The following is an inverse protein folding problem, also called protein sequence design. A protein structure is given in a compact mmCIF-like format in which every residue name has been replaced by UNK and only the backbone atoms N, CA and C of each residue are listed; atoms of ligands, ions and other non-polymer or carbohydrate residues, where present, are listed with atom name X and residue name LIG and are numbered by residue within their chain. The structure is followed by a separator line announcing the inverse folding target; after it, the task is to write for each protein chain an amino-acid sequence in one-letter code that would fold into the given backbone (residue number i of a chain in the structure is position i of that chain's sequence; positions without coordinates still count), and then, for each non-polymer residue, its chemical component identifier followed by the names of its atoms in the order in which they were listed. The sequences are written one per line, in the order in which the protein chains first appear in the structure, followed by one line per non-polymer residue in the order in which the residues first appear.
data_IF_452919977788
#
_entry.id   IF_452919977788
#
_cell.length_a   1.000
_cell.length_b   1.000
_cell.length_c   1.000
_cell.angle_alpha   90.00
_cell.angle_beta   90.00
_cell.angle_gamma   90.00
#
_symmetry.space_group_name_H-M   'P 1'
#
loop_
_entity.id
_entity.type
_entity.pdbx_description
1 polymer ?
#
# COMPACT_ATOMS: atom_id res chain seq x y z
N UNK A 1 -19.69 -5.92 2.43
CA UNK A 1 -19.55 -5.43 3.95
C UNK A 1 -19.17 -4.08 3.34
N UNK A 2 -20.59 -3.07 3.31
CA UNK A 2 -20.97 -2.00 2.88
C UNK A 2 -19.99 -0.99 3.46
N UNK A 3 -18.58 -0.35 2.31
CA UNK A 3 -17.60 0.72 3.55
C UNK A 3 -18.27 2.01 3.07
N UNK A 4 -18.73 2.72 4.28
CA UNK A 4 -18.85 4.17 4.01
C UNK A 4 -17.30 4.99 3.93
N UNK A 5 -17.41 5.71 2.32
CA UNK A 5 -16.04 6.93 2.12
C UNK A 5 -16.07 7.84 2.94
N UNK A 6 -15.08 7.89 3.65
CA UNK A 6 -14.75 9.85 3.74
C UNK A 6 -14.90 10.50 2.93
N UNK A 7 -15.52 11.78 3.55
CA UNK A 7 -15.33 13.19 2.43
C UNK A 7 -14.34 13.40 1.59
N UNK A 8 -12.91 13.23 2.41
CA UNK A 8 -11.77 13.40 1.25
C UNK A 8 -11.24 12.42 0.58
N UNK A 9 -11.66 10.78 0.93
CA UNK A 9 -11.91 10.03 0.19
C UNK A 9 -12.21 9.92 -1.18
N UNK A 10 -13.75 10.44 -1.45
CA UNK A 10 -14.84 10.43 -2.06
C UNK A 10 -14.18 12.04 -3.28
N UNK A 11 -13.77 12.90 -2.57
CA UNK A 11 -13.06 14.04 -3.13
C UNK A 11 -11.78 13.59 -4.10
N UNK A 12 -10.98 12.85 -3.54
CA UNK A 12 -10.06 11.95 -3.93
C UNK A 12 -9.90 11.22 -5.41
N UNK A 13 -11.41 10.10 -5.23
CA UNK A 13 -11.67 9.46 -6.48
C UNK A 13 -12.44 10.65 -7.36
N UNK A 14 -13.40 12.06 -7.00
CA UNK A 14 -13.75 13.19 -7.93
C UNK A 14 -12.46 13.07 -8.99
N UNK A 15 -11.52 13.72 -7.57
CA UNK A 15 -10.26 14.63 -8.58
C UNK A 15 -9.33 13.75 -9.68
N UNK A 16 -9.55 12.38 -9.30
CA UNK A 16 -8.61 11.17 -9.89
C UNK A 16 -9.19 11.35 -11.20
N UNK A 17 -10.82 10.83 -11.09
CA UNK A 17 -12.12 11.19 -12.43
C UNK A 17 -11.66 12.21 -13.23
N UNK A 18 -11.44 13.83 -12.70
CA UNK A 18 -11.50 14.74 -13.62
C UNK A 18 -9.79 14.92 -13.69
N UNK A 19 -8.60 14.32 -13.57
CA UNK A 19 -7.70 14.52 -13.82
C UNK A 19 -7.39 13.56 -15.15
N UNK A 20 -8.30 12.30 -15.04
CA UNK A 20 -8.15 11.52 -16.12
C UNK A 20 -8.24 11.86 -17.35
N UNK A 21 -9.55 12.87 -17.11
CA UNK A 21 -9.69 13.60 -18.54
C UNK A 21 -8.52 14.59 -18.97
N UNK A 22 -7.83 15.27 -18.60
CA UNK A 22 -7.10 16.32 -18.46
C UNK A 22 -5.78 15.61 -19.87
N UNK A 23 -5.14 16.40 -20.22
CA UNK A 23 -3.98 15.92 -21.69
C UNK A 23 -2.73 15.21 -20.80
N UNK A 24 -2.45 15.62 -19.72
CA UNK A 24 -1.38 14.99 -18.68
C UNK A 24 -1.30 13.40 -18.45
N UNK A 25 0.01 13.24 -18.91
CA UNK A 25 0.13 11.61 -18.75
C UNK A 25 0.43 11.62 -17.21
N UNK A 26 0.63 11.96 -16.51
CA UNK A 26 1.29 11.29 -14.75
C UNK A 26 0.32 12.62 -14.03
N UNK A 27 -0.48 11.57 -13.17
CA UNK A 27 -0.99 11.84 -11.71
C UNK A 27 -0.38 11.53 -10.63
N UNK A 28 0.09 12.50 -10.17
CA UNK A 28 0.44 11.73 -8.49
C UNK A 28 -0.99 12.03 -7.51
N UNK A 29 -1.16 10.95 -6.68
CA UNK A 29 -2.21 11.03 -5.68
C UNK A 29 -0.97 10.77 -4.82
N UNK A 30 -0.50 11.93 -3.87
CA UNK A 30 0.08 12.15 -2.70
C UNK A 30 -0.84 11.79 -1.54
N UNK A 31 -0.77 11.21 -0.58
CA UNK A 31 -1.22 10.59 0.66
C UNK A 31 -0.60 9.81 1.90
N UNK A 32 -0.73 10.35 2.99
CA UNK A 32 -0.47 9.54 4.44
C UNK A 32 -0.51 8.25 4.21
N UNK A 33 0.28 7.26 4.99
CA UNK A 33 -0.08 5.52 5.06
C UNK A 33 -1.42 5.99 6.28
N UNK A 34 -2.19 4.63 5.69
CA UNK A 34 -3.18 4.41 6.36
C UNK A 34 -4.90 5.57 5.75
N UNK A 35 -4.10 6.39 5.23
CA UNK A 35 -5.44 6.97 4.53
C UNK A 35 -6.26 6.39 3.68
N UNK A 36 -6.52 4.81 3.37
CA UNK A 36 -7.13 4.20 2.69
C UNK A 36 -6.83 4.78 1.46
N UNK A 37 -5.71 4.59 0.90
CA UNK A 37 -5.19 4.43 -0.65
C UNK A 37 -6.05 3.57 -1.92
N UNK A 38 -5.75 2.19 -0.93
CA UNK A 38 -6.13 1.58 -1.74
C UNK A 38 -8.08 0.79 -1.91
N UNK A 39 -8.20 1.84 -0.83
CA UNK A 39 -9.52 1.86 -1.16
C UNK A 39 -10.34 2.80 -2.16
N UNK A 40 -9.53 4.21 -2.12
CA UNK A 40 -9.91 5.64 -3.09
C UNK A 40 -9.61 5.02 -4.56
N UNK A 41 -8.23 3.92 -4.78
CA UNK A 41 -8.11 3.95 -5.86
C UNK A 41 -8.90 2.53 -6.28
N UNK A 42 -9.62 1.11 -5.92
CA UNK A 42 -10.44 0.49 -5.88
C UNK A 42 -11.55 1.22 -6.72
N UNK A 43 -12.19 2.10 -5.72
CA UNK A 43 -13.83 2.54 -5.92
C UNK A 43 -13.29 3.53 -7.27
N UNK A 44 -11.90 4.55 -7.31
CA UNK A 44 -12.18 5.00 -8.61
C UNK A 44 -11.87 4.02 -9.86
N UNK A 45 -11.02 3.06 -9.59
CA UNK A 45 -11.50 2.20 -11.00
C UNK A 45 -12.98 1.60 -11.57
N UNK A 46 -13.40 1.24 -10.45
CA UNK A 46 -14.98 0.81 -10.61
C UNK A 46 -16.04 1.91 -11.15
N UNK A 47 -15.90 2.96 -10.68
CA UNK A 47 -16.29 4.59 -11.35
C UNK A 47 -15.71 4.28 -13.04
N UNK A 48 -15.07 4.40 -12.53
CA UNK A 48 -13.89 4.73 -14.35
C UNK A 48 -14.23 3.52 -15.36
N UNK A 49 -14.37 2.35 -15.09
CA UNK A 49 -15.06 1.17 -15.91
C UNK A 49 -16.73 1.42 -16.40
N UNK A 50 -17.31 1.82 -15.24
CA UNK A 50 -18.44 2.26 -15.49
C UNK A 50 -18.82 3.00 -16.27
N UNK A 51 -18.19 4.38 -16.91
CA UNK A 51 -18.32 5.22 -17.38
C UNK A 51 -17.24 5.26 -18.79
N UNK A 52 -16.26 4.11 -19.04
CA UNK A 52 -15.22 4.16 -20.38
C UNK A 52 -15.12 2.68 -20.12
N UNK A 53 -15.36 2.37 -21.62
CA UNK A 53 -14.98 0.75 -22.46
C UNK A 53 -13.68 0.53 -23.23
N UNK A 54 -13.73 -0.63 -22.95
CA UNK A 54 -11.92 -1.04 -23.61
C UNK A 54 -10.85 -0.37 -23.09
N UNK A 55 -11.05 -0.91 -21.25
CA UNK A 55 -9.99 -0.22 -20.69
C UNK A 55 -9.65 -1.25 -19.81
N UNK A 56 -8.32 -1.97 -19.25
CA UNK A 56 -7.45 -2.56 -18.72
C UNK A 56 -6.48 -1.42 -17.61
N UNK A 57 -6.92 -1.96 -16.44
CA UNK A 57 -5.84 -0.87 -15.37
C UNK A 57 -5.22 -2.08 -14.79
N UNK A 58 -3.52 -1.94 -14.87
CA UNK A 58 -2.73 -2.28 -14.65
C UNK A 58 -1.87 -1.82 -12.91
N UNK A 59 -2.24 -2.35 -12.66
CA UNK A 59 -1.68 -1.85 -10.85
C UNK A 59 -0.17 -2.45 -10.36
N UNK A 60 1.04 -1.63 -10.32
CA UNK A 60 1.72 -2.30 -10.14
C UNK A 60 2.15 -1.96 -8.75
N UNK A 61 2.68 -3.10 -7.83
CA UNK A 61 3.29 -3.42 -6.17
C UNK A 61 4.01 -3.51 -6.47
N UNK A 62 4.97 -3.01 -5.38
CA UNK A 62 6.62 -3.50 -5.13
C UNK A 62 6.84 -4.86 -4.09
N UNK A 63 8.07 -5.40 -4.66
CA UNK A 63 8.46 -6.65 -4.49
C UNK A 63 7.91 -7.78 -3.51
N UNK A 64 7.74 -6.96 -2.30
CA UNK A 64 7.98 -7.58 -0.96
C UNK A 64 5.95 -7.66 -0.47
N UNK A 65 6.19 -8.93 0.51
CA UNK A 65 4.67 -9.36 0.84
C UNK A 65 3.57 -9.59 0.19
N UNK A 66 3.69 -9.91 -0.61
CA UNK A 66 2.24 -10.07 -1.85
C UNK A 66 1.28 -9.17 -1.73
N UNK A 67 1.92 -7.75 -2.13
CA UNK A 67 0.75 -7.34 -1.71
C UNK A 67 -0.06 -6.74 -3.15
N UNK A 68 0.61 -7.24 -4.33
CA UNK A 68 -0.54 -7.38 -5.50
C UNK A 68 -1.49 -8.28 -4.91
N UNK A 69 -1.52 -9.49 -4.38
CA UNK A 69 -2.31 -10.36 -3.64
C UNK A 69 -3.60 -9.52 -2.95
N UNK A 70 -3.00 -9.22 -1.93
CA UNK A 70 -3.23 -8.34 -0.99
C UNK A 70 -4.12 -7.03 -1.41
N UNK A 71 -3.98 -6.53 -2.43
CA UNK A 71 -4.60 -5.34 -3.24
C UNK A 71 -5.90 -5.96 -4.15
N UNK A 72 -5.45 -6.75 -5.04
CA UNK A 72 -6.67 -7.75 -5.19
C UNK A 72 -7.90 -8.22 -4.12
N UNK A 73 -7.59 -8.86 -3.43
CA UNK A 73 -7.93 -9.66 -2.26
C UNK A 73 -9.63 -8.45 -1.79
N UNK A 74 -8.31 -7.12 -1.65
CA UNK A 74 -9.02 -5.85 -0.99
C UNK A 74 -10.30 -5.20 -2.03
N UNK A 75 -9.93 -5.29 -3.46
CA UNK A 75 -10.89 -5.12 -4.11
C UNK A 75 -11.98 -5.43 -4.37
N UNK A 76 -11.83 -7.31 -4.76
CA UNK A 76 -12.63 -8.35 -4.56
C UNK A 76 -13.24 -7.89 -3.39
N UNK A 77 -13.22 -7.50 -2.33
CA UNK A 77 -13.87 -7.53 -1.09
C UNK A 77 -14.90 -5.71 -0.84
N UNK A 78 -14.15 -5.32 -1.56
CA UNK A 78 -14.92 -3.54 -2.04
C UNK A 78 -15.89 -3.70 -2.90
N UNK A 79 -15.45 -4.25 -3.99
CA UNK A 79 -16.10 -4.18 -5.15
C UNK A 79 -16.85 -5.52 -6.14
N UNK A 80 -17.93 -5.42 -5.47
CA UNK A 80 -18.55 -6.94 -6.03
C UNK A 80 -18.81 -6.96 -7.69
N UNK A 81 -18.58 -7.93 -8.23
CA UNK A 81 -18.18 -8.22 -9.63
C UNK A 81 -16.80 -7.96 -10.41
N UNK A 82 -16.02 -7.07 -9.53
CA UNK A 82 -14.55 -6.84 -10.39
C UNK A 82 -13.88 -7.35 -10.70
N UNK A 83 -13.87 -7.43 -11.91
CA UNK A 83 -12.65 -8.59 -12.74
C UNK A 83 -11.64 -8.21 -12.28
N UNK A 84 -10.56 -9.46 -11.62
CA UNK A 84 -9.10 -8.82 -11.25
C UNK A 84 -8.32 -9.94 -11.71
N UNK A 85 -7.35 -9.60 -11.90
CA UNK A 85 -6.56 -10.96 -12.24
C UNK A 85 -5.01 -10.40 -11.64
N UNK A 86 -4.20 -11.67 -11.11
CA UNK A 86 -2.61 -11.35 -11.04
C UNK A 86 -2.47 -12.15 -12.28
N UNK A 87 -0.56 -11.92 -12.56
CA UNK A 87 0.18 -12.20 -13.14
C UNK A 87 0.05 -13.44 -13.93
N UNK A 88 -0.41 -14.68 -13.09
CA UNK A 88 -0.50 -15.99 -13.46
C UNK A 88 -2.24 -15.84 -14.41
N UNK A 89 -3.15 -15.48 -14.18
CA UNK A 89 -4.16 -15.32 -14.78
C UNK A 89 -4.10 -14.90 -16.09
N UNK A 90 -3.57 -13.57 -16.37
CA UNK A 90 -2.72 -12.96 -17.24
C UNK A 90 -1.83 -13.61 -17.92
N UNK A 91 -1.36 -14.71 -17.42
CA UNK A 91 -0.01 -15.65 -18.07
C UNK A 91 -1.10 -16.71 -19.42
N UNK A 92 -2.84 -17.11 -18.24
CA UNK A 92 -3.17 -18.11 -18.48
C UNK A 92 -4.31 -17.76 -19.93
N UNK A 93 -5.05 -16.53 -19.71
CA UNK A 93 -6.21 -15.92 -20.52
C UNK A 93 -5.75 -14.71 -21.23
N UNK A 94 -4.72 -14.08 -20.96
CA UNK A 94 -4.44 -12.75 -21.28
C UNK A 94 -5.84 -11.72 -21.05
N UNK A 95 -5.40 -10.34 -21.40
CA UNK A 95 -6.38 -9.21 -20.81
C UNK A 95 -8.26 -9.31 -21.44
N UNK A 96 -8.59 -8.35 -20.68
CA UNK A 96 -9.84 -8.36 -21.27
C UNK A 96 -10.77 -6.76 -20.77
N UNK A 97 -11.71 -6.85 -21.45
CA UNK A 97 -12.14 -5.33 -21.07
C UNK A 97 -12.62 -5.03 -19.68
N UNK A 98 -12.34 -4.37 -18.92
CA UNK A 98 -11.97 -3.56 -17.52
C UNK A 98 -11.68 -4.57 -16.35
N UNK A 99 -10.68 -5.55 -17.15
CA UNK A 99 -9.53 -5.88 -16.02
C UNK A 99 -9.31 -5.13 -15.06
N UNK A 100 -8.68 -5.44 -14.31
CA UNK A 100 -8.24 -4.82 -13.15
C UNK A 100 -6.92 -5.59 -12.76
N UNK A 101 -5.56 -5.58 -13.12
CA UNK A 101 -4.49 -6.66 -12.74
C UNK A 101 -3.71 -6.19 -12.28
N UNK A 102 -3.53 -7.08 -11.17
CA UNK A 102 -2.10 -6.74 -9.98
C UNK A 102 -0.92 -7.39 -9.89
N UNK A 103 0.16 -6.62 -10.12
CA UNK A 103 1.53 -6.90 -10.92
C UNK A 103 1.97 -6.68 -9.74
N UNK A 104 2.96 -7.67 -9.35
CA UNK A 104 4.48 -7.25 -8.99
C UNK A 104 5.70 -6.92 -9.79
N UNK A 105 5.86 -5.80 -9.81
CA UNK A 105 6.69 -5.27 -11.13
C UNK A 105 8.00 -5.91 -11.40
N UNK A 106 8.57 -5.94 -9.75
CA UNK A 106 9.75 -6.83 -9.49
C UNK A 106 9.68 -8.42 -10.34
N UNK A 107 8.85 -9.02 -10.53
CA UNK A 107 8.70 -10.28 -11.34
C UNK A 107 8.69 -10.38 -12.68
N UNK A 108 8.64 -8.93 -13.31
CA UNK A 108 8.87 -8.04 -14.38
C UNK A 108 10.17 -8.00 -14.88
N UNK A 109 11.05 -7.63 -13.67
CA UNK A 109 12.38 -7.09 -13.89
C UNK A 109 13.22 -7.95 -13.59
N UNK A 110 13.21 -8.69 -12.68
CA UNK A 110 14.57 -9.35 -11.70
C UNK A 110 14.83 -10.74 -12.71
N UNK A 111 16.47 -10.88 -12.70
CA UNK A 111 16.94 -12.42 -13.07
C UNK A 111 16.80 -12.96 -11.94
N UNK A 112 16.30 -14.66 -12.15
CA UNK A 112 16.77 -15.38 -10.59
C UNK A 112 15.34 -16.13 -10.67
N UNK A 113 14.80 -16.98 -9.40
CA UNK A 113 14.06 -17.79 -9.29
C UNK A 113 12.32 -17.52 -9.11
N UNK A 114 12.63 -15.94 -8.81
CA UNK A 114 11.05 -15.86 -8.60
C UNK A 114 10.98 -14.43 -10.19
N UNK A 115 11.48 -14.43 -11.28
CA UNK A 115 11.39 -13.89 -12.29
C UNK A 115 10.83 -14.81 -13.38
N UNK A 116 9.87 -13.88 -14.56
CA UNK A 116 9.52 -14.44 -15.69
C UNK A 116 10.87 -15.24 -16.07
N UNK A 117 10.57 -16.56 -17.16
CA UNK A 117 11.55 -17.26 -18.18
C UNK A 117 11.49 -16.24 -19.54
N UNK A 118 12.32 -16.06 -19.75
CA UNK A 118 12.29 -15.62 -21.01
C UNK A 118 11.33 -16.12 -22.36
N UNK A 119 10.58 -16.85 -22.24
CA UNK A 119 9.79 -17.65 -22.65
C UNK A 119 7.88 -17.07 -22.47
N UNK A 120 8.20 -16.81 -21.05
CA UNK A 120 6.94 -16.32 -20.34
C UNK A 120 7.38 -14.80 -20.33
N UNK A 121 8.08 -14.04 -19.89
CA UNK A 121 7.93 -13.09 -20.82
C UNK A 121 7.52 -12.65 -22.30
N UNK A 122 7.98 -13.57 -22.94
CA UNK A 122 7.32 -13.68 -24.56
C UNK A 122 5.73 -13.19 -24.53
N UNK A 123 5.74 -14.56 -23.75
CA UNK A 123 4.19 -14.70 -23.98
C UNK A 123 3.36 -13.48 -23.38
N UNK A 124 3.77 -12.84 -22.41
CA UNK A 124 3.45 -11.63 -21.69
C UNK A 124 3.17 -10.54 -22.56
N UNK A 125 4.24 -10.11 -23.19
CA UNK A 125 4.53 -9.01 -24.27
C UNK A 125 3.57 -9.51 -25.76
N UNK A 126 3.72 -11.14 -25.86
CA UNK A 126 2.25 -11.11 -26.50
C UNK A 126 0.83 -10.91 -26.13
N UNK A 127 0.29 -11.23 -24.86
CA UNK A 127 -0.85 -10.89 -24.46
C UNK A 127 -1.10 -9.41 -24.88
N UNK A 128 -0.44 -8.09 -24.06
CA UNK A 128 -0.29 -6.85 -24.64
C UNK A 128 -0.44 -6.74 -25.70
N UNK A 129 0.34 -7.24 -26.59
CA UNK A 129 0.41 -6.55 -28.30
C UNK A 129 -1.21 -7.32 -28.01
N UNK A 130 -1.87 -8.06 -28.33
CA UNK A 130 -3.03 -8.77 -28.39
C UNK A 130 -4.26 -7.99 -28.32
N UNK A 131 -3.96 -7.85 -26.92
CA UNK A 131 -4.81 -6.46 -26.29
C UNK A 131 -4.96 -5.52 -26.77
N UNK A 132 -3.99 -5.11 -27.13
CA UNK A 132 -3.69 -3.56 -27.89
C UNK A 132 -4.70 -3.63 -29.59
N UNK A 133 -4.10 -5.09 -30.22
CA UNK A 133 -4.66 -5.16 -31.36
C UNK A 133 -6.17 -5.32 -31.49
N UNK A 134 -6.77 -5.80 -30.15
CA UNK A 134 -8.31 -5.74 -30.12
C UNK A 134 -8.64 -4.85 -29.80
N UNK A 135 -7.79 -2.99 -29.24
CA UNK A 135 -8.52 -1.80 -29.06
C UNK A 135 -8.59 -1.58 -27.43
N UNK A 136 -7.95 -2.97 -27.22
CA UNK A 136 -8.12 -2.23 -24.95
C UNK A 136 -6.82 -1.14 -24.68
N UNK A 137 -7.04 -0.29 -24.04
CA UNK A 137 -6.66 1.04 -23.79
C UNK A 137 -6.15 0.63 -22.17
N UNK A 138 -4.75 1.05 -21.90
CA UNK A 138 -4.05 0.29 -20.22
C UNK A 138 -3.82 1.94 -19.70
N UNK A 139 -4.33 1.62 -18.42
CA UNK A 139 -4.11 2.81 -17.10
C UNK A 139 -3.47 2.44 -15.92
N UNK A 140 -2.77 2.87 -16.12
CA UNK A 140 -1.20 2.50 -14.58
C UNK A 140 -1.64 3.11 -13.94
N UNK A 141 -1.92 2.22 -12.48
CA UNK A 141 -1.34 2.37 -11.44
C UNK A 141 -0.05 1.89 -10.99
N UNK A 142 0.95 3.10 -9.86
CA UNK A 142 2.32 2.96 -9.76
C UNK A 142 2.05 2.55 -8.24
N UNK A 143 1.83 1.72 -7.47
CA UNK A 143 2.09 2.11 -5.93
C UNK A 143 3.37 1.86 -5.34
N UNK A 144 3.35 2.71 -3.94
CA UNK A 144 4.38 3.15 -3.26
C UNK A 144 5.55 3.65 -4.23
N UNK A 145 5.21 4.63 -5.42
CA UNK A 145 6.10 4.90 -6.32
C UNK A 145 7.40 5.19 -5.92
N UNK A 146 7.61 5.93 -4.96
CA UNK A 146 9.02 6.17 -3.92
C UNK A 146 10.14 5.18 -4.40
N UNK A 147 9.37 3.71 -3.89
CA UNK A 147 10.35 2.63 -4.00
C UNK A 147 10.88 2.25 -5.61
N UNK A 148 9.83 2.89 -6.68
CA UNK A 148 9.87 1.63 -7.64
C UNK A 148 10.25 3.16 -9.00
N UNK A 149 10.60 3.96 -8.93
CA UNK A 149 11.15 5.12 -9.84
C UNK A 149 12.48 4.51 -9.91
N UNK A 150 12.80 3.65 -10.61
CA UNK A 150 13.73 2.98 -11.42
C UNK A 150 13.42 2.89 -13.07
N UNK A 151 14.59 3.10 -13.85
CA UNK A 151 15.04 2.80 -15.17
C UNK A 151 13.88 1.69 -15.67
N UNK A 152 14.32 0.46 -15.28
CA UNK A 152 13.34 -0.73 -15.42
C UNK A 152 12.21 -0.57 -15.28
N UNK A 153 11.50 -0.07 -14.20
CA UNK A 153 10.01 0.35 -13.81
C UNK A 153 9.37 1.16 -15.00
N UNK A 154 10.14 1.96 -15.71
CA UNK A 154 9.38 2.89 -16.66
C UNK A 154 9.92 2.15 -17.80
N UNK A 155 10.58 1.59 -18.60
CA UNK A 155 10.61 0.13 -19.66
C UNK A 155 9.73 -0.55 -19.54
N UNK A 156 9.18 -0.76 -18.33
CA UNK A 156 7.47 -1.93 -18.25
C UNK A 156 6.47 -0.76 -18.74
N UNK A 157 6.38 0.13 -17.62
CA UNK A 157 5.25 1.36 -18.28
C UNK A 157 5.01 1.63 -19.67
N UNK A 158 6.44 1.57 -20.36
CA UNK A 158 6.44 2.13 -21.68
C UNK A 158 5.72 0.25 -22.64
N UNK A 159 5.71 -0.65 -22.13
CA UNK A 159 4.91 -1.81 -22.71
C UNK A 159 3.39 -1.72 -22.83
N UNK A 160 3.26 -0.98 -22.07
CA UNK A 160 1.77 -1.10 -22.09
C UNK A 160 1.33 0.73 -23.40
N UNK A 161 2.08 1.54 -23.69
CA UNK A 161 1.74 2.58 -24.41
C UNK A 161 0.24 2.97 -23.81
N UNK A 162 0.84 3.23 -22.40
CA UNK A 162 -0.55 3.91 -21.24
C UNK A 162 -0.40 5.16 -21.84
N UNK A 163 -1.50 5.82 -21.94
CA UNK A 163 -1.48 7.87 -21.80
C UNK A 163 -1.77 8.12 -20.20
N UNK A 164 -2.43 7.45 -19.51
CA UNK A 164 -2.39 7.38 -18.26
C UNK A 164 -1.58 6.52 -17.21
N UNK A 165 -0.49 7.71 -16.00
CA UNK A 165 0.20 6.45 -14.97
C UNK A 165 -0.38 7.62 -13.78
N UNK A 166 -1.08 6.92 -13.05
CA UNK A 166 -1.12 7.25 -11.38
C UNK A 166 -0.38 6.90 -10.57
N UNK A 167 0.53 7.97 -9.73
CA UNK A 167 1.63 7.31 -9.15
C UNK A 167 1.00 7.30 -7.13
N UNK A 168 1.13 6.70 -6.54
CA UNK A 168 0.61 6.97 -5.78
C UNK A 168 1.86 7.00 -4.30
N UNK A 169 2.40 7.57 -3.71
CA UNK A 169 3.20 8.20 -2.29
C UNK A 169 2.85 8.71 -1.41
N UNK A 170 3.44 8.86 -0.40
CA UNK A 170 3.24 9.53 1.11
C UNK A 170 4.46 11.06 0.53
N UNK A 171 5.55 10.12 -0.06
CA UNK A 171 6.71 11.11 -0.81
C UNK A 171 6.89 11.10 -2.06
N UNK A 172 5.84 11.80 -2.77
CA UNK A 172 5.94 11.78 -4.02
C UNK A 172 7.71 12.69 -5.13
N UNK A 173 8.18 11.65 -6.12
CA UNK A 173 8.90 12.77 -6.35
C UNK A 173 8.01 13.63 -7.75
N UNK A 174 8.65 14.80 -7.69
CA UNK A 174 8.77 15.54 -8.65
C UNK A 174 8.50 15.29 -10.65
N UNK A 175 7.50 14.78 -11.04
CA UNK A 175 7.25 14.80 -12.11
C UNK A 175 6.79 16.30 -12.99
N UNK A 176 7.59 16.63 -14.24
CA UNK A 176 7.14 17.27 -15.04
C UNK A 176 6.05 17.19 -15.46
N UNK A 177 5.07 18.37 -15.39
CA UNK A 177 3.83 18.19 -16.09
C UNK A 177 2.67 17.21 -15.51
N UNK A 178 3.00 16.70 -14.16
CA UNK A 178 1.94 15.81 -13.32
C UNK A 178 0.97 16.62 -12.65
N UNK A 179 -0.32 16.31 -12.66
CA UNK A 179 -1.30 16.59 -11.81
C UNK A 179 -1.21 16.18 -10.69
N UNK A 180 -1.10 17.06 -9.82
CA UNK A 180 -1.02 16.90 -8.11
C UNK A 180 -1.95 16.68 -7.80
N UNK A 181 -2.69 15.34 -7.29
CA UNK A 181 -3.95 15.80 -6.02
C UNK A 181 -3.39 14.91 -4.81
N UNK A 182 -3.41 16.08 -3.78
CA UNK A 182 -2.76 16.15 -2.35
C UNK A 182 -3.76 15.84 -1.34
N UNK A 183 -3.89 14.54 -0.85
CA UNK A 183 -4.96 14.37 0.43
C UNK A 183 -4.00 14.71 1.57
N UNK A 184 -4.67 16.14 2.31
CA UNK A 184 -4.20 16.40 3.80
C UNK A 184 -4.19 15.62 5.08
N UNK A 185 -3.26 15.78 5.72
CA UNK A 185 -2.84 14.65 6.77
C UNK A 185 -3.80 14.85 7.72
N UNK A 186 -4.31 16.28 8.02
CA UNK A 186 -5.37 16.79 8.73
C UNK A 186 -6.28 16.18 8.92
N UNK A 187 -6.93 15.87 7.32
CA UNK A 187 -8.25 15.59 6.69
C UNK A 187 -8.42 14.13 7.62
N UNK A 188 -7.48 13.62 6.89
CA UNK A 188 -7.37 11.74 7.84
C UNK A 188 -7.08 11.86 8.86
N UNK A 189 -6.71 12.39 10.03
CA UNK A 189 -6.76 12.43 11.11
C UNK A 189 -8.29 13.00 11.68
N UNK A 190 -8.89 13.89 10.82
CA UNK A 190 -9.96 14.21 11.44
C UNK A 190 -11.22 13.36 11.29
N UNK A 191 -10.56 12.31 10.16
CA UNK A 191 -11.48 11.32 10.04
C UNK A 191 -11.24 9.91 11.04
N UNK A 192 -10.25 9.75 12.03
CA UNK A 192 -10.05 9.35 12.99
C UNK A 192 -8.60 8.20 12.31
N UNK A 193 -8.83 7.86 11.25
CA UNK A 193 -8.39 7.06 10.41
C UNK A 193 -6.52 6.99 10.67
N UNK A 194 -5.98 7.94 10.89
CA UNK A 194 -4.55 8.00 11.46
C UNK A 194 -4.64 8.36 13.16
N UNK A 195 -3.45 8.25 13.54
CA UNK A 195 -3.24 8.90 14.71
C UNK A 195 -2.79 10.12 14.78
N UNK A 196 -3.51 11.01 15.46
CA UNK A 196 -3.09 12.45 15.59
C UNK A 196 -1.93 12.49 16.39
N UNK A 197 -1.52 11.88 17.15
CA UNK A 197 -0.09 11.95 18.17
C UNK A 197 0.53 11.01 18.31
N UNK A 198 2.30 11.10 18.24
CA UNK A 198 2.76 10.00 18.74
C UNK A 198 4.20 10.63 19.33
N UNK A 199 3.64 9.95 20.65
CA UNK A 199 4.53 10.26 22.27
C UNK A 199 5.59 9.49 22.00
N UNK A 200 6.74 10.31 22.13
CA UNK A 200 8.09 9.68 22.04
C UNK A 200 8.73 9.72 23.30
N UNK A 201 9.07 8.53 24.15
CA UNK A 201 10.16 9.00 25.17
C UNK A 201 9.20 10.41 26.21
N UNK A 202 7.96 9.60 26.82
CA UNK A 202 7.46 10.43 27.36
C UNK A 202 8.34 10.23 29.09
N UNK A 203 8.00 11.35 29.63
CA UNK A 203 8.98 11.30 31.21
C UNK A 203 10.02 10.22 30.73
N UNK A 204 11.37 10.72 30.16
CA UNK A 204 12.03 9.03 29.88
C UNK A 204 13.14 10.02 30.50
N UNK A 205 13.98 9.71 31.65
CA UNK A 205 15.29 10.14 32.54
C UNK A 205 16.37 9.52 31.30
N UNK A 206 17.10 10.76 30.99
CA UNK A 206 18.43 10.70 30.20
C UNK A 206 19.57 10.42 30.99
N UNK A 207 19.95 10.11 32.17
CA UNK A 207 20.87 9.81 33.18
C UNK A 207 20.91 8.58 34.19
N UNK A 208 20.49 7.26 32.80
CA UNK A 208 20.39 6.30 33.70
C UNK A 208 21.66 5.24 32.76
N UNK A 209 22.03 3.90 33.34
CA UNK A 209 23.16 3.43 32.68
C UNK A 209 22.28 2.49 31.35
N UNK A 210 23.32 2.03 30.31
CA UNK A 210 22.85 1.46 29.18
C UNK A 210 21.90 0.41 29.39
N UNK A 211 22.14 -0.53 30.77
CA UNK A 211 21.73 -1.68 31.47
C UNK A 211 20.54 -1.68 31.74
N UNK A 212 20.43 -0.12 32.77
CA UNK A 212 19.28 0.30 33.30
C UNK A 212 18.35 1.01 32.83
N UNK A 213 18.96 1.16 31.13
CA UNK A 213 17.85 2.15 30.43
C UNK A 213 16.69 1.23 30.16
N UNK A 214 17.34 -0.68 29.69
CA UNK A 214 16.49 -1.46 28.96
C UNK A 214 15.76 -1.69 30.12
N UNK A 215 15.71 -2.37 31.37
CA UNK A 215 14.96 -3.00 32.21
C UNK A 215 13.85 -1.18 32.19
N UNK A 216 14.67 -0.31 32.82
CA UNK A 216 13.54 1.16 32.83
C UNK A 216 12.53 1.12 31.18
N UNK A 217 12.93 0.75 30.14
CA UNK A 217 12.18 0.98 29.07
C UNK A 217 10.87 0.29 29.16
N UNK A 218 11.03 -1.10 29.33
CA UNK A 218 10.44 -2.09 29.68
C UNK A 218 9.40 -2.31 31.06
N UNK A 219 10.42 -1.79 32.25
CA UNK A 219 8.68 -0.89 32.82
C UNK A 219 8.33 -0.30 32.65
N UNK A 220 8.49 0.61 31.86
CA UNK A 220 7.89 1.82 31.08
C UNK A 220 6.40 1.25 30.23
N UNK A 221 7.20 0.48 29.49
CA UNK A 221 6.11 0.04 28.23
C UNK A 221 4.92 -0.72 29.46
N UNK A 222 5.32 -1.74 30.66
CA UNK A 222 4.40 -2.45 31.17
C UNK A 222 3.65 -1.52 31.62
N UNK A 223 3.79 -0.52 32.47
CA UNK A 223 3.13 0.16 33.19
C UNK A 223 2.02 1.04 31.95
N UNK A 224 2.40 1.81 30.76
CA UNK A 224 1.87 2.28 29.50
C UNK A 224 0.54 1.48 29.24
N UNK A 225 1.05 0.24 29.16
CA UNK A 225 0.35 -0.94 28.34
C UNK A 225 -1.20 -0.96 29.20
N UNK A 226 -0.77 -1.08 30.91
CA UNK A 226 -1.82 -1.32 31.76
C UNK A 226 -2.76 -0.37 31.94
N UNK A 227 -2.20 1.19 31.45
CA UNK A 227 -3.10 2.51 31.63
C UNK A 227 -3.71 2.37 30.88
N UNK A 228 -3.52 2.29 29.00
CA UNK A 228 -4.17 2.06 28.48
C UNK A 228 -5.46 0.77 28.17
N UNK A 229 -4.92 -0.35 28.82
CA UNK A 229 -5.77 -1.32 28.95
C UNK A 229 -6.98 -1.24 29.78
N UNK A 230 -6.70 0.20 30.95
CA UNK A 230 -7.58 0.03 32.00
C UNK A 230 -8.33 1.07 31.74
N UNK A 231 -7.97 2.20 30.63
CA UNK A 231 -8.87 3.18 29.95
C UNK A 231 -9.71 2.48 28.73
N UNK A 232 -9.58 1.29 27.81
CA UNK A 232 -10.26 0.41 26.83
C UNK A 232 -11.15 -0.23 27.76
N UNK A 233 -10.82 -0.61 28.96
CA UNK A 233 -11.75 -1.42 29.28
C UNK A 233 -13.19 -0.13 29.59
N UNK A 234 -12.47 1.10 30.76
CA UNK A 234 -13.94 2.10 30.96
C UNK A 234 -14.24 2.49 29.84
N UNK A 235 -13.80 2.40 28.43
CA UNK A 235 -14.73 3.07 27.58
C UNK A 235 -15.60 1.53 27.10
N UNK A 236 -15.69 0.58 27.38
CA UNK A 236 -16.34 -0.70 26.94
C UNK A 236 -16.12 -1.52 26.40
N UNK A 237 -14.32 -1.09 25.73
CA UNK A 237 -13.87 -1.90 24.81
C UNK A 237 -12.49 -2.73 25.42
N UNK A 238 -12.93 -4.19 24.50
CA UNK A 238 -12.55 -5.42 24.90
C UNK A 238 -11.35 -5.51 24.04
N UNK A 239 -10.02 -4.57 24.13
CA UNK A 239 -8.98 -4.41 23.69
C UNK A 239 -7.61 -4.90 24.18
N UNK A 240 -6.59 -5.49 24.41
CA UNK A 240 -5.48 -5.68 24.84
C UNK A 240 -3.95 -5.06 24.24
N UNK A 241 -3.95 -3.94 24.67
CA UNK A 241 -2.45 -3.04 24.10
C UNK A 241 -1.77 -4.10 24.20
N UNK A 242 -0.91 -4.33 22.91
CA UNK A 242 0.18 -5.02 22.83
C UNK A 242 1.53 -4.07 23.09
N UNK A 243 2.44 -4.72 23.93
CA UNK A 243 3.88 -4.26 24.01
C UNK A 243 5.08 -4.45 22.17
N UNK A 244 5.16 -3.78 21.62
CA UNK A 244 6.06 -3.93 20.55
C UNK A 244 7.77 -3.86 21.25
N UNK A 245 8.68 -4.77 21.12
CA UNK A 245 9.98 -5.01 21.47
C UNK A 245 10.73 -4.92 20.21
N UNK A 246 11.25 -3.76 19.45
CA UNK A 246 12.50 -3.77 18.62
C UNK A 246 13.88 -4.35 18.86
N UNK A 247 14.65 -4.89 18.31
CA UNK A 247 15.77 -5.84 18.72
C UNK A 247 16.74 -5.60 17.30
N UNK A 248 17.59 -5.47 17.57
CA UNK A 248 18.77 -4.78 16.52
C UNK A 248 18.77 -6.56 15.68
N UNK A 249 18.92 -6.88 14.82
CA UNK A 249 19.63 -8.04 13.76
C UNK A 249 20.57 -8.59 14.39
N UNK A 250 20.99 -10.01 15.05
CA UNK A 250 21.43 -10.61 15.38
C UNK A 250 22.21 -10.15 17.11
N UNK A 251 21.40 -10.02 17.79
CA UNK A 251 21.26 -9.38 19.49
C UNK A 251 20.73 -10.58 20.15
N UNK A 252 20.92 -11.96 20.07
CA UNK A 252 20.70 -13.14 20.74
C UNK A 252 20.44 -12.84 22.25
N UNK A 253 21.81 -12.58 22.68
CA UNK A 253 21.37 -12.03 23.87
C UNK A 253 20.69 -11.17 24.65
N UNK A 254 19.99 -10.26 24.06
CA UNK A 254 19.50 -9.42 24.01
C UNK A 254 18.14 -9.69 24.27
N UNK A 255 17.52 -10.46 23.48
CA UNK A 255 16.24 -11.33 22.60
C UNK A 255 16.24 -11.79 24.16
N UNK A 256 16.66 -12.60 24.72
CA UNK A 256 17.34 -13.55 25.88
C UNK A 256 16.45 -13.37 27.26
N UNK A 257 17.34 -11.64 27.26
CA UNK A 257 17.47 -10.58 28.41
C UNK A 257 15.88 -9.90 28.45
N UNK A 258 15.12 -9.50 27.20
CA UNK A 258 13.94 -9.39 27.18
C UNK A 258 13.21 -10.14 27.29
N UNK A 259 12.82 -11.40 26.95
CA UNK A 259 12.06 -12.67 27.32
C UNK A 259 12.52 -12.83 28.98
N UNK A 260 13.38 -13.26 29.43
CA UNK A 260 13.55 -13.57 31.08
C UNK A 260 13.06 -12.35 31.32
N UNK A 261 13.13 -11.38 31.24
CA UNK A 261 12.63 -9.66 32.10
C UNK A 261 10.99 -10.06 32.08
N UNK A 262 10.54 -10.30 31.08
CA UNK A 262 8.97 -10.39 30.51
C UNK A 262 8.15 -11.29 31.70
N UNK A 263 9.26 -12.99 31.75
CA UNK A 263 8.74 -14.07 32.35
C UNK A 263 8.81 -13.55 34.03
N UNK A 264 9.70 -13.02 34.04
CA UNK A 264 9.94 -12.32 35.58
C UNK A 264 8.97 -11.24 36.20
N UNK A 265 8.13 -10.61 35.49
CA UNK A 265 6.98 -9.94 35.84
C UNK A 265 5.66 -10.85 35.40
N UNK A 266 5.45 -11.74 35.01
CA UNK A 266 4.76 -13.02 34.83
C UNK A 266 3.55 -12.66 33.89
N UNK A 267 4.53 -11.65 32.38
CA UNK A 267 4.09 -11.49 31.31
C UNK A 267 4.49 -12.53 30.36
N UNK A 268 3.28 -12.90 29.74
CA UNK A 268 4.11 -14.53 28.53
C UNK A 268 3.65 -14.08 26.88
#
# INVERSE_FOLDING_TARGET
MDITLANFQLKAIADLTAAMKKPNRDIILKSCTGSGKTIILTHFMDEYFKSNHKKVFIWLTPGKGNLEEQSKEKMDRYIHGSQTKLLSDIMTSGFEENDACFINWEKLTKKGNNALKDSERTNFIEHIRNALDDGLTFKIIVDESHQNDTIKADDIIELFHSDKIIRCSATPKNYKNAILIDIPEEDVIAEGLIKKLLIINENFEQHISVDDQITYLLDKAIVKQRELHSEYLNRKADINPLIIVQIPNKSDALLDRVEEYFESKGIT
#
